data_IF_663999344334
#
_entry.id   IF_663999344334
#
_cell.length_a   1.000
_cell.length_b   1.000
_cell.length_c   1.000
_cell.angle_alpha   90.00
_cell.angle_beta   90.00
_cell.angle_gamma   90.00
#
_symmetry.space_group_name_H-M   'P 1'
#
loop_
_entity.id
_entity.type
_entity.pdbx_description
1 polymer ?
#
# COMPACT_ATOMS: atom_id res chain seq x y z
N UNK A 1 -91.62 -12.63 14.97
CA UNK A 1 -90.57 -13.57 14.04
C UNK A 1 -90.94 -11.69 13.14
N UNK A 2 -89.53 -11.54 13.35
CA UNK A 2 -89.02 -10.47 12.33
C UNK A 2 -87.73 -9.33 13.56
N UNK A 3 -86.09 -10.11 12.88
CA UNK A 3 -84.95 -9.74 13.61
C UNK A 3 -84.75 -9.01 12.30
N UNK A 4 -84.70 -7.64 12.35
CA UNK A 4 -84.06 -7.13 11.50
C UNK A 4 -82.63 -6.80 11.21
N UNK A 5 -81.87 -7.64 10.06
CA UNK A 5 -80.91 -7.28 9.63
C UNK A 5 -80.34 -6.17 9.13
N UNK A 6 -79.71 -5.21 9.75
CA UNK A 6 -78.91 -4.01 9.45
C UNK A 6 -77.82 -4.44 8.38
N UNK A 7 -78.00 -4.35 7.15
CA UNK A 7 -76.60 -4.30 5.88
C UNK A 7 -75.17 -3.59 6.94
N UNK A 8 -74.12 -4.51 6.80
CA UNK A 8 -73.01 -3.62 6.95
C UNK A 8 -72.41 -3.17 5.21
N UNK A 9 -72.35 -2.08 5.58
CA UNK A 9 -71.84 -0.49 4.45
C UNK A 9 -70.50 -1.16 4.05
N UNK A 10 -70.91 -1.84 3.16
CA UNK A 10 -69.08 -2.22 2.30
C UNK A 10 -68.03 -1.07 2.29
N UNK A 11 -68.53 0.26 3.06
CA UNK A 11 -67.48 1.49 2.59
C UNK A 11 -66.06 1.74 3.43
N UNK A 12 -66.36 1.15 4.36
CA UNK A 12 -65.13 1.11 5.56
C UNK A 12 -63.65 0.11 5.43
N UNK A 13 -64.18 -0.63 4.57
CA UNK A 13 -63.03 -1.90 3.71
C UNK A 13 -62.48 -1.18 2.94
N UNK A 14 -63.17 -0.45 1.87
CA UNK A 14 -62.35 0.01 1.03
C UNK A 14 -61.71 1.46 1.02
N UNK A 15 -61.61 2.19 2.39
CA UNK A 15 -60.78 3.14 2.52
C UNK A 15 -59.74 2.64 2.96
N UNK A 16 -59.61 1.52 4.01
CA UNK A 16 -58.14 0.83 4.82
C UNK A 16 -57.30 0.49 3.76
N UNK A 17 -58.05 -0.11 3.05
CA UNK A 17 -57.24 -0.65 1.51
C UNK A 17 -56.20 0.16 0.87
N UNK A 18 -57.18 1.28 0.89
CA UNK A 18 -56.07 2.20 0.27
C UNK A 18 -55.19 2.85 0.54
N UNK A 19 -54.84 2.72 2.04
CA UNK A 19 -53.56 3.43 2.38
C UNK A 19 -52.45 2.55 2.85
N UNK A 20 -52.50 1.20 1.71
CA UNK A 20 -51.32 0.36 2.03
C UNK A 20 -50.89 -0.19 0.54
N UNK A 21 -50.52 1.18 -0.03
CA UNK A 21 -50.08 1.31 -1.57
C UNK A 21 -48.78 2.23 -1.14
N UNK A 22 -48.20 1.80 -0.76
CA UNK A 22 -46.57 2.11 -0.83
C UNK A 22 -46.24 1.87 -2.68
N UNK A 23 -46.32 3.01 -3.19
CA UNK A 23 -46.36 3.31 -4.33
C UNK A 23 -44.99 2.18 -5.03
N UNK A 24 -44.89 0.96 -5.56
CA UNK A 24 -44.04 -0.04 -5.79
C UNK A 24 -43.31 1.17 -7.32
N UNK A 25 -42.08 2.06 -7.18
CA UNK A 25 -41.67 2.89 -7.81
C UNK A 25 -41.21 1.74 -8.90
N UNK A 26 -41.50 3.00 -10.56
CA UNK A 26 -41.02 2.03 -11.79
C UNK A 26 -39.50 1.72 -11.80
N UNK A 27 -38.94 0.67 -12.81
CA UNK A 27 -37.58 0.95 -13.14
C UNK A 27 -36.79 1.79 -13.51
N UNK A 28 -37.95 2.44 -14.12
CA UNK A 28 -37.14 3.95 -14.84
C UNK A 28 -37.28 5.24 -13.61
N UNK A 29 -37.98 5.15 -13.05
CA UNK A 29 -37.67 6.31 -11.85
C UNK A 29 -37.38 5.92 -10.68
N UNK A 30 -36.52 4.51 -10.92
CA UNK A 30 -35.17 4.12 -9.75
C UNK A 30 -33.84 4.60 -9.91
N UNK A 31 -33.83 4.21 -11.39
CA UNK A 31 -32.54 4.48 -12.41
C UNK A 31 -32.44 6.67 -12.40
N UNK A 32 -33.52 7.16 -12.42
CA UNK A 32 -33.88 8.73 -12.53
C UNK A 32 -33.34 9.17 -11.03
N UNK A 33 -33.87 8.73 -10.13
CA UNK A 33 -33.58 9.06 -9.00
C UNK A 33 -32.01 8.13 -7.99
N UNK A 34 -31.45 7.21 -8.68
CA UNK A 34 -29.59 6.63 -8.81
C UNK A 34 -28.65 7.82 -9.35
N UNK A 35 -29.50 8.01 -10.56
CA UNK A 35 -28.48 9.09 -11.41
C UNK A 35 -28.70 10.42 -10.69
N UNK A 36 -29.96 10.67 -9.73
CA UNK A 36 -29.83 12.06 -9.40
C UNK A 36 -28.95 12.09 -7.94
N UNK A 37 -29.26 10.91 -7.42
CA UNK A 37 -28.05 10.83 -5.78
C UNK A 37 -26.25 10.74 -6.60
N UNK A 38 -26.39 10.17 -7.42
CA UNK A 38 -24.72 10.16 -8.12
C UNK A 38 -24.60 11.40 -8.48
N UNK A 39 -25.46 12.00 -9.17
CA UNK A 39 -24.70 13.66 -9.55
C UNK A 39 -24.70 14.57 -8.06
N UNK A 40 -25.24 13.87 -7.06
CA UNK A 40 -25.08 14.62 -5.88
C UNK A 40 -23.43 14.64 -5.23
N UNK A 41 -23.00 13.53 -4.97
CA UNK A 41 -21.83 12.75 -4.68
C UNK A 41 -20.65 12.79 -5.35
N UNK A 42 -19.59 14.17 -4.49
CA UNK A 42 -18.62 14.41 -5.20
C UNK A 42 -17.66 13.01 -5.88
N UNK A 43 -17.41 12.15 -5.53
CA UNK A 43 -17.24 11.04 -5.94
C UNK A 43 -18.21 10.55 -7.28
N UNK A 44 -19.25 10.43 -7.08
CA UNK A 44 -20.24 9.64 -7.69
C UNK A 44 -20.28 8.13 -7.13
N UNK A 45 -19.97 7.82 -5.95
CA UNK A 45 -20.30 6.95 -5.00
C UNK A 45 -21.99 7.35 -4.08
N UNK A 46 -22.62 6.57 -4.26
CA UNK A 46 -24.33 6.54 -3.42
C UNK A 46 -23.48 6.01 -2.00
N UNK A 47 -23.88 6.75 -1.04
CA UNK A 47 -24.24 6.26 -0.06
C UNK A 47 -25.64 5.65 0.51
N UNK A 48 -25.82 4.96 1.04
CA UNK A 48 -26.54 3.89 0.81
C UNK A 48 -26.91 4.00 2.49
N UNK A 49 -28.41 3.46 2.78
CA UNK A 49 -28.40 3.20 4.33
C UNK A 49 -29.87 1.47 3.52
N UNK A 50 -30.09 1.59 5.24
CA UNK A 50 -31.00 0.30 5.46
C UNK A 50 -32.27 0.02 4.35
N UNK A 51 -33.04 1.57 4.53
CA UNK A 51 -33.87 1.99 3.75
C UNK A 51 -33.78 1.95 2.22
N UNK A 52 -32.78 2.77 1.80
CA UNK A 52 -32.41 2.74 0.28
C UNK A 52 -32.06 1.13 -0.51
N UNK A 53 -31.51 0.39 0.56
CA UNK A 53 -31.54 -0.69 0.43
C UNK A 53 -32.62 -1.69 -0.04
N UNK A 54 -33.65 -1.90 0.85
CA UNK A 54 -35.18 -1.99 0.61
C UNK A 54 -35.83 -1.30 -0.41
N UNK A 55 -35.47 0.17 -0.48
CA UNK A 55 -36.18 0.67 -1.84
C UNK A 55 -35.85 0.31 -3.24
N UNK A 56 -34.90 0.21 -3.13
CA UNK A 56 -33.74 0.13 -4.59
C UNK A 56 -33.68 -1.40 -5.01
N UNK A 57 -33.21 -2.01 -4.14
CA UNK A 57 -32.63 -3.84 -4.45
C UNK A 57 -33.97 -4.83 -3.59
N UNK A 58 -34.20 -4.67 -2.55
CA UNK A 58 -35.67 -5.60 -2.06
C UNK A 58 -36.85 -5.21 -2.61
N UNK A 59 -37.35 -4.36 -2.86
CA UNK A 59 -39.00 -3.85 -3.64
C UNK A 59 -38.57 -4.10 -4.81
N UNK A 60 -37.34 -4.41 -5.80
CA UNK A 60 -37.43 -4.04 -7.00
C UNK A 60 -37.39 -5.68 -7.56
N UNK A 61 -38.72 -5.53 -8.84
CA UNK A 61 -38.44 -7.03 -8.83
C UNK A 61 -37.65 -7.50 -10.24
N UNK A 62 -36.52 -8.56 -9.77
CA UNK A 62 -35.66 -9.00 -10.91
C UNK A 62 -36.57 -9.32 -12.53
N UNK A 63 -35.84 -9.18 -13.63
CA UNK A 63 -34.63 -8.61 -13.72
C UNK A 63 -34.52 -6.89 -13.80
N UNK A 64 -34.04 -6.14 -12.98
CA UNK A 64 -33.22 -5.10 -12.98
C UNK A 64 -32.80 -4.52 -14.51
N UNK A 65 -32.93 -3.19 -14.56
CA UNK A 65 -31.94 -2.55 -15.79
C UNK A 65 -30.76 -2.08 -15.30
N UNK A 66 -30.58 -2.03 -13.98
CA UNK A 66 -29.06 -1.63 -14.14
C UNK A 66 -28.31 -2.77 -12.53
N UNK A 67 -27.62 -2.64 -12.54
CA UNK A 67 -26.67 -3.25 -11.78
C UNK A 67 -25.87 -2.34 -10.70
N UNK A 68 -25.48 -3.12 -9.49
CA UNK A 68 -24.48 -2.18 -8.15
C UNK A 68 -23.53 -3.14 -7.95
N UNK A 69 -22.53 -2.01 -8.01
CA UNK A 69 -21.25 -2.88 -7.19
C UNK A 69 -21.55 -1.98 -5.52
N UNK A 70 -21.23 -3.16 -4.40
CA UNK A 70 -21.34 -2.40 -3.01
C UNK A 70 -20.68 -2.70 -2.16
N UNK A 71 -20.04 -1.61 -1.76
CA UNK A 71 -18.72 -1.13 -1.12
C UNK A 71 -18.95 -1.68 0.72
N UNK A 72 -18.84 -2.66 1.24
CA UNK A 72 -18.79 -2.43 2.68
C UNK A 72 -17.96 -1.58 3.60
N UNK A 73 -18.49 -0.90 4.31
CA UNK A 73 -17.45 0.43 5.19
C UNK A 73 -17.76 0.17 6.74
N UNK A 74 -16.58 0.41 7.42
CA UNK A 74 -17.24 0.49 8.58
C UNK A 74 -16.12 1.86 9.07
N UNK A 75 -16.34 2.56 9.85
CA UNK A 75 -15.16 4.27 10.34
C UNK A 75 -14.89 3.31 11.62
N UNK A 76 -15.25 2.73 12.51
CA UNK A 76 -14.65 1.76 13.34
C UNK A 76 -13.27 0.86 12.59
N UNK A 77 -13.46 0.89 11.91
CA UNK A 77 -12.26 -0.01 11.16
C UNK A 77 -10.82 0.39 10.99
N UNK A 78 -10.92 1.63 10.85
CA UNK A 78 -10.16 2.91 10.02
C UNK A 78 -8.70 2.46 10.52
N UNK A 79 -8.96 2.21 12.01
CA UNK A 79 -7.75 2.92 12.70
C UNK A 79 -6.81 1.30 12.61
N UNK A 80 -7.53 0.32 12.32
CA UNK A 80 -6.89 -1.19 12.01
C UNK A 80 -5.33 -1.11 10.04
N UNK A 81 -4.71 -0.47 10.24
CA UNK A 81 -3.75 -0.57 9.28
C UNK A 81 -3.62 -1.85 8.27
N UNK A 82 -3.80 -2.86 8.68
CA UNK A 82 -3.82 -4.29 8.31
C UNK A 82 -5.16 -4.27 7.16
N UNK A 83 -6.21 -4.06 7.87
CA UNK A 83 -7.33 -3.60 6.80
C UNK A 83 -7.10 -2.73 5.46
N UNK A 84 -6.85 -2.02 5.25
CA UNK A 84 -6.55 -1.06 4.34
C UNK A 84 -7.69 -0.16 4.13
N UNK A 85 -8.54 -0.39 4.61
CA UNK A 85 -10.16 0.36 4.72
C UNK A 85 -10.27 1.80 3.77
N UNK A 86 -9.44 2.58 4.04
CA UNK A 86 -9.52 3.89 3.85
C UNK A 86 -8.95 4.11 2.63
N UNK A 87 -7.76 3.28 2.26
CA UNK A 87 -7.67 3.38 0.88
C UNK A 87 -8.08 2.38 -0.30
N UNK A 88 -8.98 1.50 0.26
CA UNK A 88 -9.40 0.66 -0.68
C UNK A 88 -11.02 1.63 -1.11
N UNK A 89 -11.35 2.33 -0.22
CA UNK A 89 -12.52 2.87 -0.17
C UNK A 89 -12.09 4.35 -0.86
N UNK A 90 -11.31 4.59 -0.90
CA UNK A 90 -10.39 5.54 -1.97
C UNK A 90 -10.58 5.41 -3.31
N UNK A 91 -9.66 3.85 -3.71
CA UNK A 91 -9.99 2.98 -5.01
C UNK A 91 -11.19 2.92 -5.64
N UNK A 92 -11.80 2.42 -4.71
CA UNK A 92 -13.24 2.08 -5.31
C UNK A 92 -13.62 3.45 -5.47
N UNK A 93 -13.71 4.82 -4.92
CA UNK A 93 -14.29 6.26 -5.09
C UNK A 93 -13.74 6.85 -6.68
N UNK A 94 -12.40 6.21 -6.30
CA UNK A 94 -11.76 6.60 -7.80
C UNK A 94 -12.33 5.90 -9.20
N UNK A 95 -12.45 4.40 -8.72
CA UNK A 95 -12.88 3.63 -10.12
C UNK A 95 -14.57 4.43 -10.37
N UNK A 96 -15.76 4.62 -9.06
CA UNK A 96 -17.00 5.19 -9.67
C UNK A 96 -16.37 6.52 -10.65
N UNK A 97 -15.60 7.33 -9.85
CA UNK A 97 -15.17 8.76 -10.59
C UNK A 97 -14.79 8.44 -12.32
N UNK A 98 -13.98 7.50 -12.31
CA UNK A 98 -13.31 7.04 -13.53
C UNK A 98 -14.45 6.92 -15.01
N UNK A 99 -15.55 5.90 -14.28
CA UNK A 99 -16.56 4.87 -15.14
C UNK A 99 -17.36 6.12 -15.02
N UNK A 100 -17.84 6.95 -14.51
CA UNK A 100 -19.15 8.45 -14.82
C UNK A 100 -18.10 8.84 -15.78
N UNK A 101 -16.64 9.66 -15.46
CA UNK A 101 -16.27 10.06 -16.73
C UNK A 101 -16.06 9.64 -18.03
N UNK A 102 -16.11 8.22 -18.44
CA UNK A 102 -15.89 7.78 -19.50
C UNK A 102 -17.04 6.90 -19.97
N UNK A 103 -17.69 6.91 -19.40
CA UNK A 103 -19.43 6.40 -19.94
C UNK A 103 -20.42 7.81 -19.76
N UNK A 104 -20.11 8.87 -19.74
CA UNK A 104 -21.41 9.82 -19.61
C UNK A 104 -21.68 10.13 -21.02
N UNK A 105 -22.92 10.12 -21.48
CA UNK A 105 -23.57 9.98 -22.77
C UNK A 105 -23.28 8.95 -23.37
N UNK A 106 -22.68 7.81 -22.82
CA UNK A 106 -22.92 6.71 -23.96
C UNK A 106 -23.58 5.34 -23.66
N UNK A 107 -23.81 4.40 -24.12
CA UNK A 107 -25.04 3.43 -23.61
C UNK A 107 -24.43 2.95 -22.12
N UNK A 108 -23.35 2.99 -21.66
CA UNK A 108 -22.87 2.40 -20.74
C UNK A 108 -23.80 3.42 -19.30
N UNK A 109 -24.40 4.43 -19.45
CA UNK A 109 -24.71 5.54 -18.45
C UNK A 109 -25.91 4.73 -17.89
N UNK A 110 -26.03 4.98 -16.30
CA UNK A 110 -27.48 4.17 -15.77
C UNK A 110 -27.14 2.73 -15.20
N UNK A 111 -26.52 2.38 -16.20
CA UNK A 111 -26.37 0.41 -16.36
C UNK A 111 -25.49 0.64 -15.35
N UNK A 112 -24.93 0.50 -14.38
CA UNK A 112 -23.83 0.72 -13.29
C UNK A 112 -23.62 1.75 -12.29
N UNK A 113 -24.34 0.71 -10.79
CA UNK A 113 -23.80 2.51 -9.90
C UNK A 113 -22.72 1.81 -8.82
N UNK A 114 -22.21 2.72 -8.32
CA UNK A 114 -21.40 2.00 -7.08
C UNK A 114 -21.65 3.08 -5.84
N UNK A 115 -21.68 1.83 -5.07
CA UNK A 115 -22.31 2.48 -3.74
C UNK A 115 -21.63 1.83 -2.45
N UNK A 116 -21.64 2.77 -1.39
CA UNK A 116 -21.28 2.20 0.07
C UNK A 116 -22.46 2.17 1.06
N UNK A 117 -21.98 0.92 1.68
CA UNK A 117 -22.82 1.06 3.09
C UNK A 117 -21.99 0.99 4.45
N UNK A 118 -22.32 1.91 5.30
CA UNK A 118 -21.64 2.27 6.24
C UNK A 118 -22.56 1.17 7.46
N UNK A 119 -21.79 0.03 8.48
CA UNK A 119 -21.60 -0.39 9.69
C UNK A 119 -22.60 -0.45 10.50
N UNK A 120 -22.77 1.50 11.65
CA UNK A 120 -23.10 1.43 12.02
C UNK A 120 -24.60 1.99 12.31
N UNK A 121 -24.55 2.27 10.48
CA UNK A 121 -26.42 3.30 9.63
C UNK A 121 -26.85 1.91 9.11
N UNK A 122 -26.13 0.66 9.10
CA UNK A 122 -26.85 -0.27 8.20
C UNK A 122 -26.69 -1.67 7.88
N UNK A 123 -27.08 -1.75 9.55
CA UNK A 123 -26.63 -3.56 10.35
C UNK A 123 -27.75 -4.45 10.04
N UNK A 124 -28.56 -3.90 9.50
CA UNK A 124 -29.43 -4.96 9.20
C UNK A 124 -29.59 -5.48 7.40
N UNK A 125 -28.86 -4.64 6.97
CA UNK A 125 -28.10 -4.86 5.15
C UNK A 125 -27.12 -5.73 5.60
N UNK A 126 -26.12 -5.65 6.23
CA UNK A 126 -24.74 -6.22 6.50
C UNK A 126 -25.60 -7.83 6.82
N UNK A 127 -26.29 -8.15 7.40
CA UNK A 127 -26.67 -9.28 8.13
C UNK A 127 -27.81 -9.75 6.81
N UNK A 128 -28.26 -8.56 5.85
CA UNK A 128 -29.06 -9.39 4.72
C UNK A 128 -27.97 -9.93 3.38
N UNK A 129 -26.76 -9.27 3.23
CA UNK A 129 -25.69 -9.60 2.32
C UNK A 129 -24.91 -11.22 3.56
N UNK A 130 -24.79 -10.72 3.89
CA UNK A 130 -24.60 -11.94 4.98
C UNK A 130 -22.96 -11.77 5.54
N UNK A 131 -22.13 -11.00 5.19
CA UNK A 131 -20.83 -9.99 5.16
C UNK A 131 -20.65 -9.99 6.86
N UNK A 132 -19.55 -10.71 7.17
CA UNK A 132 -18.84 -11.00 8.71
C UNK A 132 -17.76 -10.83 8.86
N UNK A 133 -16.75 -9.91 7.59
CA UNK A 133 -15.26 -9.49 7.62
C UNK A 133 -15.47 -8.36 6.89
N UNK A 134 -14.55 -7.66 7.03
CA UNK A 134 -14.39 -6.43 6.23
C UNK A 134 -12.90 -6.54 6.18
N UNK A 135 -12.09 -5.75 4.69
CA UNK A 135 -12.87 -5.42 3.53
C UNK A 135 -13.65 -6.43 2.51
N UNK A 136 -15.25 -5.71 2.01
CA UNK A 136 -15.84 -6.93 1.44
C UNK A 136 -16.50 -5.90 0.13
N UNK A 137 -16.69 -5.92 -1.35
CA UNK A 137 -17.31 -5.71 -2.25
C UNK A 137 -18.02 -6.89 -2.96
N UNK A 138 -19.11 -6.80 -3.18
CA UNK A 138 -20.58 -7.60 -3.67
C UNK A 138 -20.85 -6.88 -5.02
N UNK A 139 -20.86 -7.63 -6.38
CA UNK A 139 -21.95 -7.44 -7.38
C UNK A 139 -23.34 -7.89 -7.16
N UNK A 140 -24.16 -6.90 -7.48
CA UNK A 140 -25.68 -7.33 -7.32
C UNK A 140 -25.73 -7.21 -9.23
N UNK A 141 -26.03 -8.51 -9.95
CA UNK A 141 -26.25 -8.41 -10.89
C UNK A 141 -27.67 -8.18 -11.31
N UNK A 142 -28.46 -7.72 -12.84
CA UNK A 142 -29.83 -7.16 -12.54
C UNK A 142 -30.77 -8.81 -12.79
N UNK A 143 -30.32 -9.82 -12.43
CA UNK A 143 -31.35 -10.98 -12.49
C UNK A 143 -30.87 -11.39 -11.25
N UNK A 144 -29.80 -11.10 -10.64
CA UNK A 144 -30.29 -11.61 -8.78
C UNK A 144 -31.95 -10.88 -8.46
N UNK A 145 -31.94 -11.84 -7.20
CA UNK A 145 -33.31 -12.24 -6.71
C UNK A 145 -33.37 -11.96 -5.21
N UNK A 146 -32.36 -12.66 -4.64
CA UNK A 146 -31.82 -12.82 -3.69
C UNK A 146 -30.65 -11.70 -2.99
N UNK A 147 -30.58 -11.18 -2.22
CA UNK A 147 -29.33 -9.96 -2.44
C UNK A 147 -28.18 -11.16 -1.35
N UNK A 148 -28.03 -11.99 -0.63
CA UNK A 148 -27.25 -13.18 -0.47
C UNK A 148 -26.61 -14.20 -1.61
N UNK A 149 -27.29 -13.95 -2.84
CA UNK A 149 -26.74 -14.63 -3.97
C UNK A 149 -25.64 -13.70 -4.78
N UNK A 150 -25.69 -12.29 -4.36
CA UNK A 150 -24.76 -11.07 -4.92
C UNK A 150 -23.79 -11.86 -5.23
N UNK A 151 -22.51 -11.58 -6.13
CA UNK A 151 -21.42 -12.19 -6.57
C UNK A 151 -20.83 -11.65 -5.10
N UNK A 152 -19.38 -12.09 -4.40
CA UNK A 152 -18.07 -11.67 -3.74
C UNK A 152 -16.91 -11.42 -4.96
N UNK A 153 -16.64 -10.23 -4.55
CA UNK A 153 -14.99 -9.95 -5.20
C UNK A 153 -13.89 -10.62 -4.75
N UNK A 154 -13.50 -11.08 -5.00
CA UNK A 154 -12.39 -12.25 -4.08
C UNK A 154 -10.95 -11.51 -3.70
N UNK A 155 -10.83 -11.86 -2.39
CA UNK A 155 -9.35 -11.07 -1.72
C UNK A 155 -7.89 -10.83 -2.64
N UNK A 156 -7.74 -11.53 -3.78
CA UNK A 156 -6.72 -11.75 -4.22
C UNK A 156 -7.28 -10.55 -5.71
N UNK A 157 -8.34 -9.77 -5.80
CA UNK A 157 -8.73 -8.80 -6.79
C UNK A 157 -8.72 -7.17 -6.12
N UNK A 158 -8.21 -7.40 -4.61
CA UNK A 158 -7.73 -6.34 -4.07
C UNK A 158 -6.43 -6.03 -4.14
N UNK A 159 -5.82 -7.14 -4.73
CA UNK A 159 -3.86 -6.55 -5.25
C UNK A 159 -3.57 -5.48 -5.65
N UNK A 160 -4.37 -5.30 -7.15
CA UNK A 160 -3.82 -3.98 -7.69
C UNK A 160 -4.91 -2.85 -7.70
N UNK A 161 -6.03 -2.60 -6.63
CA UNK A 161 -6.86 -1.74 -6.58
C UNK A 161 -7.64 -1.47 -7.16
N UNK A 162 -8.00 -0.24 -7.98
CA UNK A 162 -9.25 0.36 -8.89
C UNK A 162 -8.61 -0.45 -9.97
N UNK A 163 -7.46 -1.11 -10.86
CA UNK A 163 -7.53 -1.56 -11.52
C UNK A 163 -7.91 -2.95 -12.00
N UNK A 164 -8.07 -3.78 -10.79
CA UNK A 164 -8.36 -4.68 -10.56
C UNK A 164 -9.46 -5.05 -10.53
N UNK A 165 -10.27 -4.23 -9.79
CA UNK A 165 -12.16 -4.00 -9.74
C UNK A 165 -12.73 -3.53 -11.27
N UNK A 166 -11.62 -2.49 -11.88
CA UNK A 166 -12.57 -1.97 -12.79
C UNK A 166 -12.88 -3.39 -13.65
N UNK A 167 -11.21 -4.43 -13.95
CA UNK A 167 -11.45 -5.54 -14.72
C UNK A 167 -12.39 -6.84 -14.11
N UNK A 168 -12.41 -6.94 -13.04
CA UNK A 168 -13.65 -7.33 -12.45
C UNK A 168 -15.47 -6.84 -12.60
N UNK A 169 -15.46 -5.54 -12.65
CA UNK A 169 -16.62 -4.87 -13.47
C UNK A 169 -16.66 -5.22 -14.79
N UNK A 170 -15.84 -5.13 -15.52
CA UNK A 170 -15.92 -5.44 -17.40
C UNK A 170 -16.28 -6.97 -17.66
N UNK A 171 -15.69 -7.74 -16.53
CA UNK A 171 -15.49 -9.32 -16.48
C UNK A 171 -17.46 -9.53 -16.61
N UNK A 172 -17.71 -9.16 -15.58
CA UNK A 172 -19.27 -9.05 -14.82
C UNK A 172 -20.05 -8.39 -15.75
N UNK A 173 -19.94 -7.37 -16.63
CA UNK A 173 -21.37 -7.11 -17.17
C UNK A 173 -20.82 -6.43 -18.50
N UNK A 174 -19.74 -7.23 -19.25
CA UNK A 174 -19.37 -6.76 -20.50
C UNK A 174 -19.52 -5.30 -21.06
N UNK A 175 -19.53 -4.25 -19.94
CA UNK A 175 -19.19 -2.72 -20.32
C UNK A 175 -17.62 -2.30 -20.08
N UNK A 176 -17.71 -1.36 -20.99
CA UNK A 176 -16.06 -1.06 -20.52
C UNK A 176 -15.83 0.04 -19.74
N UNK A 177 -15.30 -0.17 -18.90
CA UNK A 177 -14.92 0.81 -17.99
C UNK A 177 -14.20 2.12 -18.27
N UNK A 178 -12.76 1.40 -18.65
CA UNK A 178 -12.29 2.65 -19.45
C UNK A 178 -11.04 2.96 -18.47
N UNK A 179 -10.33 4.07 -18.97
CA UNK A 179 -8.71 3.88 -18.27
C UNK A 179 -9.41 5.00 -16.82
N UNK A 180 -8.73 4.51 -15.44
CA UNK A 180 -8.08 4.66 -14.41
C UNK A 180 -7.62 6.56 -14.35
N UNK A 181 -8.41 7.95 -13.99
CA UNK A 181 -8.12 8.83 -13.83
C UNK A 181 -7.13 8.86 -12.41
N UNK A 182 -6.71 8.34 -12.05
CA UNK A 182 -5.70 9.44 -10.88
C UNK A 182 -5.41 10.76 -11.06
N UNK A 183 -5.70 11.15 -9.66
CA UNK A 183 -5.30 12.58 -9.39
C UNK A 183 -3.91 12.67 -9.50
N UNK A 184 -3.53 13.34 -10.03
CA UNK A 184 -2.20 14.07 -10.00
C UNK A 184 -1.59 14.20 -8.82
N UNK A 185 0.14 13.47 -8.54
CA UNK A 185 0.54 13.76 -6.82
C UNK A 185 1.04 15.50 -6.36
N UNK A 186 1.14 15.81 -7.75
CA UNK A 186 1.45 17.38 -7.18
C UNK A 186 0.47 17.92 -8.38
N UNK A 187 -0.17 18.83 -7.32
CA UNK A 187 -0.75 19.63 -8.08
C UNK A 187 -0.23 21.16 -9.53
N UNK A 188 -0.66 21.38 -10.60
CA UNK A 188 -0.09 21.89 -11.61
C UNK A 188 0.33 23.20 -11.01
N UNK A 189 0.02 23.85 -9.79
CA UNK A 189 0.72 24.79 -9.29
C UNK A 189 1.51 24.35 -8.62
N UNK A 190 1.53 23.76 -7.88
CA UNK A 190 2.87 23.52 -6.93
C UNK A 190 4.29 22.56 -8.18
N UNK A 191 3.71 21.83 -9.22
CA UNK A 191 4.75 21.63 -10.27
C UNK A 191 5.09 22.79 -11.00
N UNK A 192 4.56 24.08 -11.32
CA UNK A 192 4.97 25.41 -11.81
C UNK A 192 5.64 26.11 -10.73
N UNK A 193 5.27 25.59 -9.58
CA UNK A 193 6.02 26.65 -8.40
C UNK A 193 7.38 25.93 -8.54
N UNK A 194 7.82 24.64 -8.43
CA UNK A 194 9.02 23.65 -8.51
C UNK A 194 9.86 23.91 -9.31
N UNK A 195 9.16 24.24 -10.91
CA UNK A 195 10.02 24.49 -12.11
C UNK A 195 10.49 25.84 -11.90
N UNK A 196 9.68 27.03 -11.69
CA UNK A 196 9.96 28.48 -11.20
C UNK A 196 11.48 28.01 -9.95
N UNK A 197 11.27 27.67 -9.16
CA UNK A 197 12.49 27.47 -8.42
C UNK A 197 13.45 26.69 -8.51
N UNK A 198 13.06 25.87 -9.60
CA UNK A 198 14.38 24.81 -9.83
C UNK A 198 14.85 25.91 -11.47
N UNK A 199 14.34 27.13 -12.06
CA UNK A 199 14.54 27.56 -13.02
C UNK A 199 15.84 29.05 -12.34
N UNK A 200 14.96 29.43 -11.24
CA UNK A 200 15.80 30.14 -10.31
C UNK A 200 16.81 30.10 -9.75
N UNK A 201 16.68 28.91 -9.34
CA UNK A 201 18.45 28.43 -8.85
C UNK A 201 19.30 27.75 -9.39
N UNK A 202 18.89 27.28 -10.69
CA UNK A 202 19.71 26.89 -11.87
C UNK A 202 21.15 27.78 -12.06
N UNK A 203 20.59 29.62 -12.23
CA UNK A 203 21.94 30.28 -12.43
C UNK A 203 22.43 30.16 -11.31
N UNK A 204 21.95 30.05 -10.23
CA UNK A 204 23.12 30.25 -8.84
C UNK A 204 24.00 28.82 -8.44
N UNK A 205 23.07 28.11 -8.70
CA UNK A 205 23.91 26.76 -9.11
C UNK A 205 25.10 26.46 -9.72
N UNK A 206 24.86 26.80 -11.52
CA UNK A 206 26.23 27.26 -12.15
C UNK A 206 26.81 27.98 -11.55
N UNK A 207 26.00 29.61 -11.80
CA UNK A 207 27.64 30.43 -10.76
C UNK A 207 28.64 29.38 -10.07
N UNK A 208 27.90 28.78 -9.12
CA UNK A 208 28.79 28.24 -7.62
C UNK A 208 29.23 27.21 -7.85
N UNK A 209 29.14 26.65 -8.92
CA UNK A 209 29.90 25.20 -9.72
C UNK A 209 31.00 25.74 -10.25
N UNK A 210 31.08 26.65 -11.28
CA UNK A 210 31.80 27.21 -12.07
C UNK A 210 33.15 28.04 -11.46
N UNK A 211 32.59 28.91 -9.81
CA UNK A 211 33.77 29.62 -9.18
C UNK A 211 34.49 28.44 -8.10
N UNK A 212 34.09 27.45 -8.42
CA UNK A 212 34.73 25.72 -7.88
C UNK A 212 34.29 26.12 -6.25
N UNK A 213 33.32 27.19 -5.38
CA UNK A 213 32.53 27.06 -4.26
C UNK A 213 32.00 25.99 -4.17
N UNK A 214 31.97 25.04 -5.06
CA UNK A 214 30.76 23.79 -4.15
C UNK A 214 31.77 22.89 -3.99
N UNK A 215 30.79 21.82 -2.62
CA UNK A 215 31.26 20.54 -2.78
C UNK A 215 31.93 19.74 -3.54
N UNK A 216 30.90 19.85 -4.68
CA UNK A 216 31.89 19.01 -5.85
C UNK A 216 32.87 19.00 -6.23
N UNK A 217 33.88 20.17 -5.96
CA UNK A 217 35.12 20.53 -6.20
C UNK A 217 36.05 19.83 -5.04
N UNK A 218 35.46 19.53 -3.97
CA UNK A 218 36.27 19.16 -3.13
C UNK A 218 36.48 17.27 -2.83
N UNK A 219 38.14 17.30 -3.72
CA UNK A 219 38.61 15.85 -3.84
C UNK A 219 38.14 15.13 -2.03
N UNK A 220 37.98 15.80 -1.07
CA UNK A 220 37.83 14.91 0.02
C UNK A 220 35.94 14.23 0.07
N UNK A 221 35.30 15.10 -0.80
CA UNK A 221 34.12 14.63 -0.72
C UNK A 221 33.97 13.39 -1.39
N UNK A 222 34.61 13.38 -2.66
CA UNK A 222 34.60 12.75 -3.88
C UNK A 222 35.21 11.20 -3.06
N UNK A 223 36.46 11.56 -2.14
CA UNK A 223 37.18 10.56 -1.48
C UNK A 223 36.13 9.97 -0.63
N UNK A 224 35.82 10.65 0.26
CA UNK A 224 34.57 9.82 1.32
C UNK A 224 33.21 9.05 0.41
N UNK A 225 32.88 9.85 -0.59
CA UNK A 225 31.63 9.13 -1.33
C UNK A 225 32.53 7.88 -1.93
N UNK A 226 33.47 7.57 -2.51
CA UNK A 226 34.24 6.84 -2.88
C UNK A 226 34.23 5.53 -1.88
N UNK A 227 34.65 5.57 -0.67
CA UNK A 227 34.89 4.96 0.43
C UNK A 227 33.55 4.49 0.77
N UNK A 228 32.53 5.18 1.20
CA UNK A 228 30.75 4.75 1.04
C UNK A 228 30.40 3.93 0.23
N UNK A 229 30.64 4.20 -0.97
CA UNK A 229 30.05 3.45 -1.77
C UNK A 229 30.95 1.75 -1.78
N UNK A 230 32.63 1.63 -1.74
CA UNK A 230 33.23 0.49 -1.28
C UNK A 230 32.06 -0.40 -0.19
N UNK A 231 31.97 0.32 1.09
CA UNK A 231 31.31 0.45 2.23
C UNK A 231 30.05 -0.68 1.72
N UNK A 232 29.57 0.25 1.31
CA UNK A 232 28.05 -0.58 0.70
C UNK A 232 27.82 -1.93 0.13
N UNK A 233 28.95 -1.51 -0.94
CA UNK A 233 29.31 -3.19 -1.55
C UNK A 233 29.75 -4.02 -0.45
N UNK A 234 30.93 -4.52 0.12
CA UNK A 234 31.36 -4.84 0.87
C UNK A 234 30.53 -5.27 1.74
N UNK A 235 29.62 -4.78 2.49
CA UNK A 235 28.60 -4.73 3.55
C UNK A 235 27.21 -5.79 3.05
N UNK A 236 26.98 -6.19 1.80
CA UNK A 236 26.09 -7.18 1.17
C UNK A 236 24.87 -5.53 1.13
N UNK A 237 24.79 -5.27 1.22
CA UNK A 237 23.90 -4.05 1.09
C UNK A 237 22.87 -4.29 -0.14
N UNK A 238 23.22 -4.33 -1.09
CA UNK A 238 22.71 -5.08 -2.05
C UNK A 238 21.85 -6.80 -2.41
N UNK A 239 22.08 -7.04 -1.25
CA UNK A 239 21.39 -8.40 -1.02
C UNK A 239 20.24 -8.01 -0.05
N UNK A 240 20.66 -7.05 0.71
CA UNK A 240 19.20 -6.82 1.74
C UNK A 240 17.82 -6.05 1.26
N UNK A 241 18.46 -5.17 -0.16
CA UNK A 241 17.56 -4.41 -0.79
C UNK A 241 17.26 -5.72 -1.46
N UNK A 242 17.16 -6.54 -2.52
CA UNK A 242 16.96 -7.36 -3.25
C UNK A 242 15.80 -8.14 -2.49
N UNK A 243 16.22 -8.23 -1.41
CA UNK A 243 15.21 -9.61 -0.51
C UNK A 243 14.46 -8.89 0.75
N UNK A 244 14.86 -7.65 0.47
CA UNK A 244 14.08 -7.09 1.27
C UNK A 244 14.21 -7.67 3.27
N UNK A 245 15.68 -8.06 3.26
CA UNK A 245 15.82 -8.66 4.61
C UNK A 245 15.50 -7.16 5.56
N UNK A 246 15.25 -7.42 7.01
CA UNK A 246 15.03 -6.56 8.06
C UNK A 246 16.42 -6.17 8.40
N UNK A 247 16.36 -5.05 9.36
CA UNK A 247 18.06 -5.02 10.03
C UNK A 247 18.48 -6.11 10.87
N UNK A 248 16.99 -5.82 11.38
CA UNK A 248 16.82 -6.81 12.93
C UNK A 248 15.98 -7.71 12.86
N UNK A 249 16.05 -8.38 13.96
CA UNK A 249 14.48 -9.55 14.25
C UNK A 249 14.39 -9.60 15.31
N UNK A 250 12.95 -9.61 16.18
CA UNK A 250 12.58 -9.86 17.40
C UNK A 250 13.09 -11.24 17.79
N UNK A 251 13.62 -11.60 18.81
CA UNK A 251 13.72 -12.77 19.56
C UNK A 251 12.06 -13.63 19.27
N UNK A 252 12.96 -14.62 18.69
CA UNK A 252 11.20 -15.27 19.23
C UNK A 252 10.93 -16.52 20.27
N UNK A 253 12.00 -16.10 21.52
CA UNK A 253 11.79 -16.71 22.53
C UNK A 253 11.85 -15.51 23.79
N UNK A 254 12.11 -14.05 23.18
CA UNK A 254 11.62 -12.97 24.16
C UNK A 254 11.12 -11.55 23.18
N UNK A 255 9.84 -11.61 22.89
CA UNK A 255 10.48 -10.33 21.90
C UNK A 255 10.61 -8.65 22.20
N UNK A 256 11.01 -8.29 23.23
CA UNK A 256 11.70 -7.77 23.98
C UNK A 256 13.05 -7.61 24.04
N UNK A 257 14.10 -8.30 22.96
CA UNK A 257 15.07 -8.76 22.41
C UNK A 257 15.35 -8.83 21.15
N UNK A 258 16.49 -7.77 20.84
CA UNK A 258 16.33 -7.48 19.39
C UNK A 258 17.73 -8.33 18.92
N UNK A 259 17.87 -9.47 17.82
CA UNK A 259 18.74 -10.06 17.23
C UNK A 259 18.92 -9.17 16.03
N UNK A 260 20.12 -9.13 15.97
CA UNK A 260 21.07 -8.80 15.13
C UNK A 260 22.35 -9.29 14.06
N UNK A 261 22.24 -10.60 14.75
CA UNK A 261 22.58 -11.86 14.36
C UNK A 261 21.86 -12.56 13.54
N UNK A 262 22.17 -13.42 12.59
CA UNK A 262 21.47 -14.84 12.37
C UNK A 262 22.40 -15.79 11.80
N UNK A 263 21.82 -16.94 12.52
CA UNK A 263 22.32 -18.06 12.43
C UNK A 263 22.23 -18.83 11.40
N UNK A 264 23.00 -19.42 10.53
CA UNK A 264 22.75 -20.01 9.06
C UNK A 264 23.55 -19.33 8.00
N UNK A 265 23.14 -20.02 6.87
CA UNK A 265 23.97 -19.54 5.71
C UNK A 265 22.56 -19.04 4.91
N UNK A 266 21.74 -19.32 4.88
CA UNK A 266 20.30 -18.81 4.14
C UNK A 266 20.24 -17.45 4.27
N UNK A 267 20.03 -17.04 5.29
CA UNK A 267 19.96 -15.89 5.40
C UNK A 267 20.85 -14.63 5.98
N UNK A 268 20.90 -12.96 5.97
CA UNK A 268 21.78 -12.48 6.18
C UNK A 268 21.03 -10.99 7.00
N UNK A 269 21.11 -10.53 7.83
CA UNK A 269 20.11 -9.70 8.51
C UNK A 269 21.00 -8.49 7.60
N UNK A 270 20.26 -7.36 7.81
CA UNK A 270 20.93 -5.94 7.32
C UNK A 270 21.90 -5.37 8.32
N UNK A 271 22.22 -5.67 9.87
CA UNK A 271 22.77 -4.71 11.07
C UNK A 271 23.74 -5.88 11.02
N UNK A 272 23.85 -7.09 10.32
CA UNK A 272 25.18 -7.88 10.55
C UNK A 272 26.01 -7.34 9.14
N UNK A 273 25.09 -7.75 7.77
CA UNK A 273 26.05 -7.10 6.74
C UNK A 273 26.37 -5.91 6.72
N UNK A 274 26.07 -4.83 7.48
CA UNK A 274 26.92 -3.75 7.75
C UNK A 274 28.21 -3.72 9.24
N UNK A 275 27.48 -4.29 9.97
CA UNK A 275 28.74 -4.95 10.82
C UNK A 275 30.42 -5.44 10.34
N UNK A 276 29.86 -6.07 9.61
CA UNK A 276 31.04 -7.29 8.86
C UNK A 276 31.63 -6.69 7.70
N UNK A 277 30.68 -5.61 6.82
CA UNK A 277 31.69 -5.05 5.75
C UNK A 277 32.49 -3.50 6.76
N UNK A 278 31.89 -3.24 7.67
CA UNK A 278 32.76 -2.16 8.60
C UNK A 278 34.18 -3.04 9.28
N UNK A 279 34.55 -4.06 9.24
CA UNK A 279 35.55 -4.64 9.85
C UNK A 279 36.58 -4.57 9.02
N UNK A 280 35.69 -5.01 7.29
CA UNK A 280 36.68 -5.06 6.49
C UNK A 280 37.23 -3.52 6.40
N UNK A 281 36.38 -2.84 5.88
CA UNK A 281 36.55 -0.90 5.68
C UNK A 281 37.23 -0.36 6.60
N UNK A 282 37.60 -0.71 7.59
CA UNK A 282 38.39 0.15 8.70
C UNK A 282 39.74 -0.78 8.48
N UNK A 283 40.09 -1.98 7.76
CA UNK A 283 41.27 -2.50 7.80
C UNK A 283 41.74 -1.96 6.66
N UNK A 284 41.17 -1.57 5.66
CA UNK A 284 41.51 -1.13 4.33
C UNK A 284 41.45 0.54 4.30
N UNK A 285 40.96 1.16 5.40
CA UNK A 285 41.05 2.59 6.21
C UNK A 285 42.15 2.53 6.80
N UNK A 286 42.74 1.69 7.75
CA UNK A 286 43.68 1.74 8.45
C UNK A 286 45.28 1.72 7.64
N UNK A 287 45.39 0.53 6.21
CA UNK A 287 46.21 0.31 5.48
C UNK A 287 46.46 1.52 4.58
N UNK A 288 45.52 2.28 3.90
CA UNK A 288 45.53 3.57 3.31
C UNK A 288 46.34 5.11 4.31
N UNK A 289 45.46 5.08 5.62
CA UNK A 289 46.32 5.77 6.66
C UNK A 289 47.66 5.50 6.96
N UNK A 290 48.32 4.23 6.93
CA UNK A 290 49.35 3.94 7.24
C UNK A 290 50.35 4.41 6.24
N UNK A 291 49.77 4.01 4.76
CA UNK A 291 50.90 4.48 3.26
C UNK A 291 50.80 6.12 3.34
N UNK A 292 49.51 6.80 3.04
CA UNK A 292 49.61 8.29 2.77
C UNK A 292 50.31 8.98 3.66
N UNK A 293 49.74 8.90 5.27
CA UNK A 293 49.67 9.62 6.11
C UNK A 293 50.43 9.49 7.57
N UNK A 294 51.06 8.41 7.74
CA UNK A 294 51.70 8.12 8.64
C UNK A 294 53.16 8.34 8.72
N UNK A 295 53.45 7.91 6.87
CA UNK A 295 55.21 8.49 6.07
C UNK A 295 55.27 10.04 6.43
N UNK A 296 53.84 11.03 6.25
CA UNK A 296 54.02 11.98 6.63
C UNK A 296 54.94 12.88 8.06
N UNK A 297 54.43 12.13 9.01
CA UNK A 297 55.01 12.40 10.62
C UNK A 297 56.42 12.48 10.96
N UNK A 298 56.96 13.36 11.53
CA UNK A 298 58.08 13.53 11.56
C UNK A 298 58.75 12.58 13.16
N UNK A 299 57.82 12.52 13.74
CA UNK A 299 58.13 11.23 14.99
C UNK A 299 58.15 10.05 14.72
N UNK A 300 59.57 9.25 15.04
CA UNK A 300 59.47 8.04 14.87
C UNK A 300 58.87 7.42 15.94
N UNK A 301 58.73 7.78 17.51
CA UNK A 301 58.30 7.28 18.20
C UNK A 301 56.58 7.19 17.36
N UNK A 302 56.29 8.36 17.75
CA UNK A 302 54.44 7.88 17.31
C UNK A 302 53.95 7.31 16.19
N UNK A 303 55.43 7.19 14.96
CA UNK A 303 55.13 6.45 13.69
C UNK A 303 54.93 4.71 14.26
N UNK A 304 56.20 4.16 15.48
CA UNK A 304 56.08 3.07 15.48
C UNK A 304 54.90 2.60 16.50
N UNK A 305 54.10 3.69 17.35
CA UNK A 305 53.43 3.71 18.20
C UNK A 305 52.35 3.48 17.02
N UNK A 306 51.71 4.08 16.19
CA UNK A 306 50.85 3.64 15.36
C UNK A 306 50.47 2.48 14.47
N UNK A 307 51.82 2.32 14.20
CA UNK A 307 52.02 1.11 13.50
C UNK A 307 51.84 -0.41 14.36
N UNK A 308 52.13 -0.33 15.60
CA UNK A 308 51.51 -1.38 16.53
C UNK A 308 50.20 -1.00 16.52
N UNK A 309 49.27 0.03 16.64
CA UNK A 309 48.16 -0.43 16.93
C UNK A 309 47.10 -0.47 15.87
N UNK A 310 47.68 -0.17 14.96
CA UNK A 310 46.88 -0.60 13.32
C UNK A 310 47.06 -1.73 12.99
N UNK A 311 48.66 -2.54 13.54
CA UNK A 311 48.45 -4.27 13.64
C UNK A 311 47.52 -5.08 14.93
N UNK A 312 47.64 -4.09 15.79
CA UNK A 312 46.78 -4.42 16.61
C UNK A 312 44.89 -4.72 16.51
N UNK A 313 44.57 -3.55 15.69
CA UNK A 313 43.27 -3.70 15.50
C UNK A 313 42.90 -4.08 14.17
N UNK A 314 44.04 -4.30 13.14
CA UNK A 314 44.00 -5.43 11.67
C UNK A 314 43.79 -6.67 11.91
N UNK A 315 44.87 -7.24 13.38
CA UNK A 315 44.20 -8.68 13.61
C UNK A 315 43.75 -9.27 14.19
N UNK A 316 42.79 -7.89 15.36
CA UNK A 316 41.88 -8.29 16.31
C UNK A 316 40.59 -8.23 14.93
N UNK A 317 40.13 -7.40 13.70
CA UNK A 317 38.74 -7.14 13.53
C UNK A 317 38.84 -8.50 12.36
N UNK A 318 40.47 -9.06 11.79
CA UNK A 318 40.14 -10.52 10.99
C UNK A 318 39.85 -11.34 11.74
N UNK A 319 40.67 -11.84 13.16
CA UNK A 319 40.03 -12.44 14.24
C UNK A 319 38.74 -12.35 14.46
N UNK A 320 37.64 -11.23 14.43
CA UNK A 320 36.60 -11.21 14.31
C UNK A 320 35.69 -11.57 13.51
N UNK A 321 36.17 -11.10 12.12
CA UNK A 321 35.73 -11.88 11.01
C UNK A 321 35.40 -13.07 10.86
N UNK A 322 36.58 -13.66 10.79
CA UNK A 322 36.74 -15.31 11.18
C UNK A 322 36.00 -16.24 11.86
N UNK A 323 35.45 -15.68 13.46
CA UNK A 323 35.04 -15.87 14.43
C UNK A 323 33.51 -16.12 13.77
N UNK A 324 32.98 -14.65 13.02
CA UNK A 324 31.52 -14.68 12.87
C UNK A 324 31.58 -15.26 12.15
N UNK A 325 32.55 -15.86 10.83
CA UNK A 325 32.20 -16.80 9.77
C UNK A 325 31.96 -18.26 10.58
N UNK A 326 33.05 -18.71 11.17
CA UNK A 326 33.01 -20.02 11.88
C UNK A 326 31.25 -20.33 12.58
N UNK A 327 31.04 -19.13 13.66
CA UNK A 327 29.68 -18.91 14.10
C UNK A 327 28.40 -19.47 13.12
N UNK A 328 28.98 -18.51 12.10
CA UNK A 328 27.58 -18.33 11.30
C UNK A 328 27.58 -19.85 10.03
N UNK A 329 28.20 -20.14 9.57
CA UNK A 329 28.57 -21.21 9.09
C UNK A 329 28.96 -22.92 9.73
N UNK A 330 28.95 -22.63 10.73
CA UNK A 330 29.86 -24.18 11.61
C UNK A 330 31.29 -24.81 11.01
N UNK A 331 31.65 -24.30 10.02
CA UNK A 331 33.26 -24.20 9.53
C UNK A 331 34.13 -23.49 10.28
N UNK A 332 34.92 -25.05 10.93
CA UNK A 332 36.12 -24.78 11.35
C UNK A 332 37.27 -24.32 10.72
N UNK A 333 37.29 -23.48 10.48
CA UNK A 333 39.19 -23.15 9.89
C UNK A 333 40.13 -23.59 10.30
N UNK A 334 40.27 -24.73 10.10
CA UNK A 334 42.21 -25.49 10.70
C UNK A 334 43.05 -24.75 9.89
N UNK A 335 44.05 -23.82 10.97
CA UNK A 335 45.30 -23.25 10.34
C UNK A 335 46.30 -23.91 9.42
N UNK A 336 46.20 -23.60 8.18
CA UNK A 336 47.34 -24.59 7.26
C UNK A 336 49.21 -24.15 7.59
N UNK A 337 49.33 -25.12 8.32
CA UNK A 337 51.05 -24.89 8.20
C UNK A 337 51.41 -25.55 7.03
N UNK A 338 52.23 -24.62 6.26
CA UNK A 338 53.21 -25.14 5.40
C UNK A 338 53.97 -26.21 5.19
N UNK A 339 54.12 -27.65 5.21
CA UNK A 339 55.07 -28.51 5.47
C UNK A 339 56.34 -28.33 4.75
N UNK A 340 56.68 -27.04 3.96
CA UNK A 340 57.89 -26.66 3.43
C UNK A 340 57.98 -25.58 2.86
N UNK A 341 58.45 -24.41 2.48
CA UNK A 341 58.50 -23.09 2.31
C UNK A 341 59.77 -23.66 1.17
N UNK A 342 59.32 -24.10 -0.07
CA UNK A 342 60.36 -24.13 -1.59
C UNK A 342 60.41 -23.20 -1.95
#
# INVERSE_FOLDING_TARGET
MAIAFAKPSLRPLLILLAISAAAALSDEERVADLLSLQSRSPSGVIHLDDNSIRRYLASAKPPRSFSILLFFDAVQLYDKSELRLKELKSEFSLLASSYIRNNKGSDGEGKIFFCDLEFKESQASFGLFGVNALPHIRFIGSDVSSLKDSEQMDQGDFARLADSMAEYVEAKTRLTVGPIHRPPILSNKQVGFLLLLVAIMTPFAIKKVIAGETLLHDKKLWLLGSVFVYFFSVSGAMHNIIRKMPLFIADRNDPSRLVFFYQGSGAQLGAEGFAVGFLYTIVGLLLAFMTHVLVRVRSRNVQTLFMFLSLAISFWAVKKVVYLDNWKTGYGIHGFWPKSWN
#
